data_IF_986451082665
#
_entry.id   IF_986451082665
#
_cell.length_a   1.000
_cell.length_b   1.000
_cell.length_c   1.000
_cell.angle_alpha   90.00
_cell.angle_beta   90.00
_cell.angle_gamma   90.00
#
_symmetry.space_group_name_H-M   'P 1'
#
loop_
_entity.id
_entity.type
_entity.pdbx_description
1 polymer ?
#
# COMPACT_ATOMS: atom_id res chain seq x y z
N UNK A 1 4.65 -15.25 -4.21
CA UNK A 1 4.98 -13.90 -4.79
C UNK A 1 4.18 -12.95 -5.80
N UNK A 2 3.78 -13.57 -6.67
CA UNK A 2 2.73 -12.55 -7.46
C UNK A 2 0.73 -12.73 -6.36
N UNK A 3 0.74 -13.26 -5.93
CA UNK A 3 0.39 -13.94 -4.52
C UNK A 3 0.02 -12.52 -3.68
N UNK A 4 1.45 -12.37 -3.15
CA UNK A 4 1.39 -11.58 -1.78
C UNK A 4 1.95 -10.26 -2.46
N UNK A 5 2.16 -10.06 -3.51
CA UNK A 5 1.74 -8.57 -4.24
C UNK A 5 0.31 -8.02 -4.52
N UNK A 6 -0.50 -9.02 -4.56
CA UNK A 6 -1.81 -8.33 -4.60
C UNK A 6 -2.46 -8.93 -3.67
N UNK A 7 -1.86 -9.48 -2.67
CA UNK A 7 -2.56 -9.11 -1.01
C UNK A 7 -2.07 -8.00 -0.65
N UNK A 8 -0.74 -7.20 -0.63
CA UNK A 8 -0.17 -6.31 0.00
C UNK A 8 -1.24 -4.90 -0.96
N UNK A 9 -1.39 -5.23 -1.85
CA UNK A 9 -2.15 -3.85 -2.92
C UNK A 9 -3.00 -3.79 -2.63
N UNK A 10 -4.04 -4.87 -2.53
CA UNK A 10 -5.39 -5.14 -1.23
C UNK A 10 -5.69 -4.45 -0.19
N UNK A 11 -4.44 -4.89 0.50
CA UNK A 11 -4.66 -4.48 2.13
C UNK A 11 -4.41 -2.87 2.10
N UNK A 12 -3.52 -2.15 1.33
CA UNK A 12 -3.05 -1.29 0.84
C UNK A 12 -4.48 0.36 0.38
N UNK A 13 -5.13 -0.72 -0.83
CA UNK A 13 -6.42 -0.48 -1.22
C UNK A 13 -7.19 -0.13 -0.05
N UNK A 14 -7.46 -1.12 0.62
CA UNK A 14 -8.04 -0.98 2.27
C UNK A 14 -7.88 -0.08 3.07
N UNK A 15 -6.58 0.15 3.87
CA UNK A 15 -5.84 0.98 4.37
C UNK A 15 -6.20 2.20 4.17
N UNK A 16 -6.29 2.75 1.96
CA UNK A 16 -6.20 3.86 1.77
C UNK A 16 -7.79 4.49 2.42
N UNK A 17 -8.74 3.13 2.00
CA UNK A 17 -9.99 3.66 2.12
C UNK A 17 -10.67 3.80 3.54
N UNK A 18 -9.84 2.89 4.87
CA UNK A 18 -10.01 3.47 6.03
C UNK A 18 -9.45 4.71 6.36
N UNK A 19 -8.70 5.43 5.61
CA UNK A 19 -8.23 6.84 5.90
C UNK A 19 -9.18 7.70 5.22
N UNK A 20 -9.74 7.32 4.20
CA UNK A 20 -10.76 8.62 3.63
C UNK A 20 -11.77 8.02 4.36
N UNK A 21 -12.29 7.11 5.19
CA UNK A 21 -13.89 7.00 6.02
C UNK A 21 -13.47 7.52 7.13
N UNK A 22 -12.25 7.51 7.80
CA UNK A 22 -11.55 8.69 9.21
C UNK A 22 -11.56 9.98 8.81
N UNK A 23 -11.30 10.35 7.86
CA UNK A 23 -11.27 11.65 7.78
C UNK A 23 -13.10 12.11 7.18
N UNK A 24 -13.45 11.67 7.09
CA UNK A 24 -15.30 12.16 7.51
C UNK A 24 -16.01 12.62 8.81
N UNK A 25 -14.77 12.02 9.79
CA UNK A 25 -15.74 11.97 11.16
C UNK A 25 -15.42 13.50 11.80
N UNK A 26 -15.95 14.38 11.93
CA UNK A 26 -15.37 15.52 12.55
C UNK A 26 -14.86 15.77 13.59
N UNK A 27 -15.20 14.61 14.67
CA UNK A 27 -14.49 14.59 15.77
C UNK A 27 -12.82 13.92 15.90
N UNK A 28 -12.61 13.41 14.78
CA UNK A 28 -11.25 12.63 14.65
C UNK A 28 -10.17 13.78 13.48
N UNK A 29 -9.86 14.98 14.86
CA UNK A 29 -9.23 15.95 14.50
C UNK A 29 -7.70 15.58 14.51
N UNK A 30 -7.48 14.87 13.43
CA UNK A 30 -5.84 15.13 13.02
C UNK A 30 -5.02 14.10 13.82
N UNK A 31 -4.95 12.71 13.25
CA UNK A 31 -3.67 11.79 13.40
C UNK A 31 -3.93 10.63 12.18
N UNK A 32 -3.97 11.33 11.14
CA UNK A 32 -4.02 9.90 10.25
C UNK A 32 -2.70 9.80 10.08
N UNK A 33 -1.67 9.30 10.65
CA UNK A 33 -0.61 9.02 10.82
C UNK A 33 -0.02 8.06 10.09
N UNK A 34 -0.48 7.80 8.72
CA UNK A 34 -0.24 6.35 8.17
C UNK A 34 -1.01 5.19 9.49
N UNK A 35 -1.42 3.90 7.74
CA UNK A 35 -1.81 2.97 8.73
C UNK A 35 -0.88 1.96 8.04
N UNK A 36 -0.15 1.00 9.88
CA UNK A 36 0.62 0.15 9.40
C UNK A 36 0.41 -1.38 8.82
N UNK A 37 0.65 -1.91 7.41
CA UNK A 37 0.66 -3.07 7.02
C UNK A 37 1.56 -4.07 7.60
N UNK A 38 1.35 -5.10 8.02
CA UNK A 38 2.65 -6.45 8.18
C UNK A 38 2.85 -7.06 7.36
N UNK A 39 3.37 -7.41 6.48
CA UNK A 39 4.20 -8.88 5.63
C UNK A 39 4.98 -9.33 5.98
N UNK A 40 4.54 -10.63 6.35
CA UNK A 40 5.52 -11.63 6.23
C UNK A 40 6.61 -12.10 5.38
N UNK A 41 6.14 -11.68 4.29
CA UNK A 41 7.00 -12.22 2.95
C UNK A 41 8.09 -10.77 2.90
N UNK A 42 9.30 -11.09 3.26
CA UNK A 42 10.52 -10.22 3.02
C UNK A 42 10.98 -9.61 1.52
N UNK A 43 10.69 -10.68 0.50
CA UNK A 43 11.04 -10.11 -0.43
C UNK A 43 9.87 -9.32 -1.01
N UNK A 44 8.49 -9.62 -0.83
CA UNK A 44 7.75 -8.26 -1.38
C UNK A 44 8.03 -6.84 -1.12
N UNK A 45 8.33 -6.98 0.46
CA UNK A 45 8.24 -5.88 1.13
C UNK A 45 9.86 -5.08 0.26
N UNK A 46 10.84 -5.79 0.16
CA UNK A 46 11.81 -5.31 -0.56
C UNK A 46 11.39 -4.84 -2.20
N UNK A 47 10.98 -5.67 -2.59
CA UNK A 47 10.23 -4.97 -4.13
C UNK A 47 9.64 -3.81 -4.05
N UNK A 48 8.83 -3.94 -3.42
CA UNK A 48 8.32 -2.80 -2.92
C UNK A 48 8.54 -1.43 -2.56
N UNK A 49 9.53 -1.47 -1.63
CA UNK A 49 10.58 -0.41 -1.65
C UNK A 49 11.43 0.24 -2.76
N UNK A 50 11.62 -0.89 -3.70
CA UNK A 50 13.01 -1.08 -4.81
C UNK A 50 11.79 0.47 -5.88
N UNK A 51 12.42 1.39 -5.78
CA UNK A 51 12.50 2.36 -7.18
C UNK A 51 12.36 2.00 -8.54
N UNK A 52 12.98 1.00 -8.69
CA UNK A 52 13.68 0.34 -9.93
C UNK A 52 13.16 -0.83 -10.49
N UNK A 53 12.28 -1.58 -9.34
CA UNK A 53 11.68 -2.59 -9.41
C UNK A 53 10.10 -2.47 -10.65
N UNK A 54 10.42 -3.11 -12.30
CA UNK A 54 9.70 -2.58 -13.07
C UNK A 54 8.53 -3.62 -12.94
N UNK A 55 8.72 -5.27 -12.39
CA UNK A 55 7.88 -6.46 -12.60
C UNK A 55 7.55 -7.08 -14.20
N UNK A 56 7.88 -7.85 -13.89
CA UNK A 56 7.89 -8.49 -15.42
C UNK A 56 6.64 -8.68 -15.79
N UNK A 57 4.90 -8.56 -15.15
CA UNK A 57 4.08 -8.28 -16.30
C UNK A 57 3.10 -7.64 -15.68
N UNK A 58 2.79 -6.93 -16.52
CA UNK A 58 1.72 -5.31 -16.72
C UNK A 58 0.93 -5.15 -15.61
N UNK A 59 -0.20 -6.56 -14.78
CA UNK A 59 -0.48 -6.21 -13.64
C UNK A 59 0.14 -6.42 -12.26
N UNK A 60 1.35 -6.91 -12.22
CA UNK A 60 2.51 -6.53 -11.20
C UNK A 60 3.29 -5.03 -11.03
N UNK A 61 3.49 -4.43 -12.15
CA UNK A 61 4.01 -3.30 -12.36
C UNK A 61 2.66 -2.02 -11.93
N UNK A 62 1.39 -1.96 -12.21
CA UNK A 62 0.46 -1.44 -12.11
C UNK A 62 0.33 -1.30 -10.09
N UNK A 63 0.22 -2.63 -9.88
CA UNK A 63 0.08 -2.72 -8.62
C UNK A 63 1.58 -2.74 -7.25
N UNK A 64 2.37 -2.38 -8.10
CA UNK A 64 3.77 -1.89 -7.61
C UNK A 64 3.45 -0.53 -7.64
N UNK A 65 3.18 0.17 -8.54
CA UNK A 65 3.28 1.57 -8.46
C UNK A 65 1.48 2.30 -7.78
N UNK A 66 0.67 1.24 -7.29
CA UNK A 66 0.06 1.76 -6.59
C UNK A 66 0.36 1.75 -5.39
N UNK A 67 1.06 0.83 -4.46
CA UNK A 67 1.74 0.12 -3.25
C UNK A 67 2.66 1.56 -3.07
N UNK A 68 3.34 1.74 -4.34
CA UNK A 68 4.51 3.13 -4.07
C UNK A 68 4.20 4.04 -3.73
N UNK A 69 3.10 4.53 -4.33
CA UNK A 69 2.06 5.89 -4.20
C UNK A 69 2.00 6.34 -2.79
N UNK A 70 0.67 5.19 -2.66
CA UNK A 70 0.72 5.11 -1.49
C UNK A 70 1.08 5.43 0.05
N UNK A 71 2.58 4.20 -0.12
CA UNK A 71 3.42 4.58 0.85
C UNK A 71 3.92 6.01 0.93
N UNK A 72 4.43 6.58 -0.91
CA UNK A 72 4.56 8.13 -0.42
C UNK A 72 3.58 9.17 0.27
N UNK A 73 2.35 8.73 -0.01
CA UNK A 73 1.22 9.47 1.14
C UNK A 73 0.93 9.31 2.11
N UNK A 74 1.08 8.03 2.56
CA UNK A 74 0.84 7.19 3.62
C UNK A 74 -0.19 5.88 3.35
N UNK A 75 -0.08 4.97 3.60
CA UNK A 75 -1.38 4.10 2.99
C UNK A 75 -2.32 4.40 4.72
#
# INVERSE_FOLDING_TARGET
>A
MESEMIALAAASEEASWLRSLLSEIPTWERLILAILIHCDNTAAIAKVQNRYYNGKRRQIRRKHSTIRELLTTGA
#
